data_IF_753230735847
#
_entry.id   IF_753230735847
#
_cell.length_a   1.000
_cell.length_b   1.000
_cell.length_c   1.000
_cell.angle_alpha   90.00
_cell.angle_beta   90.00
_cell.angle_gamma   90.00
#
_symmetry.space_group_name_H-M   'P 1'
#
loop_
_entity.id
_entity.type
_entity.pdbx_description
1 polymer ?
#
# COMPACT_ATOMS: atom_id res chain seq x y z
N UNK A 1 1.36 -5.71 -3.05
CA UNK A 1 0.82 -4.55 -2.08
C UNK A 1 0.32 -3.42 -2.96
N UNK A 2 -0.61 -3.18 -2.89
CA UNK A 2 -1.33 -1.73 -3.22
C UNK A 2 -1.12 -0.28 -2.70
N UNK A 3 -0.35 0.57 -2.69
CA UNK A 3 -1.03 1.60 -2.33
C UNK A 3 -2.13 2.50 -2.81
N UNK A 4 -2.88 2.84 -1.83
CA UNK A 4 -4.25 2.85 -1.88
C UNK A 4 -3.90 4.78 -1.58
N UNK A 5 -4.62 5.11 -2.02
CA UNK A 5 -5.01 7.00 -1.54
C UNK A 5 -6.65 7.63 -1.77
N UNK A 6 -6.69 8.42 -1.06
CA UNK A 6 -8.82 8.55 -0.95
C UNK A 6 -8.41 10.01 -0.84
N UNK A 7 -9.32 10.66 -1.97
CA UNK A 7 -8.93 11.84 -2.01
C UNK A 7 -10.73 12.41 -2.49
N UNK A 8 -11.32 13.12 -1.74
CA UNK A 8 -12.47 13.96 -1.47
C UNK A 8 -13.80 12.40 -1.64
N UNK A 9 -13.58 11.70 -1.06
CA UNK A 9 -14.50 10.24 -1.15
C UNK A 9 -14.41 9.05 -2.45
N UNK A 10 -13.34 9.64 -3.25
CA UNK A 10 -12.78 8.54 -4.27
C UNK A 10 -11.40 8.08 -4.09
N UNK A 11 -11.61 6.71 -4.23
CA UNK A 11 -10.22 6.19 -3.90
C UNK A 11 -9.55 5.86 -5.17
N UNK A 12 -8.27 5.87 -5.13
CA UNK A 12 -7.26 6.11 -6.04
C UNK A 12 -6.34 4.78 -6.28
N UNK A 13 -5.75 4.32 -7.45
CA UNK A 13 -4.12 2.81 -7.21
C UNK A 13 -3.56 3.82 -7.24
N UNK A 14 -2.48 3.73 -6.38
CA UNK A 14 -0.93 4.65 -6.37
C UNK A 14 -0.35 3.77 -7.26
N UNK A 15 0.04 2.57 -6.54
CA UNK A 15 1.09 1.52 -7.08
C UNK A 15 0.76 -0.01 -6.56
N UNK A 16 0.74 -0.60 -7.75
CA UNK A 16 1.48 -1.71 -7.33
C UNK A 16 2.80 -2.21 -7.12
N UNK A 17 2.92 -3.18 -6.10
CA UNK A 17 4.38 -3.29 -5.54
C UNK A 17 4.57 -4.78 -5.00
N UNK A 18 5.68 -5.54 -5.38
CA UNK A 18 5.67 -6.71 -5.26
C UNK A 18 6.95 -6.63 -4.11
N UNK A 19 7.11 -7.05 -3.18
CA UNK A 19 8.63 -7.55 -2.81
C UNK A 19 9.21 -8.59 -3.28
N UNK A 20 10.75 -8.42 -3.77
CA UNK A 20 11.42 -8.68 -4.50
C UNK A 20 12.54 -10.09 -3.52
N UNK A 21 13.34 -8.52 -2.24
CA UNK A 21 14.10 -9.03 -2.00
C UNK A 21 14.13 -8.46 -0.46
N UNK A 22 14.91 -8.82 0.57
CA UNK A 22 14.62 -8.23 2.02
C UNK A 22 16.37 -8.01 2.25
N UNK A 23 16.89 -8.39 1.62
CA UNK A 23 18.67 -8.13 1.70
C UNK A 23 19.09 -7.19 0.84
N UNK A 24 20.42 -6.78 1.58
CA UNK A 24 20.84 -5.33 0.65
C UNK A 24 21.23 -5.52 -0.56
N UNK A 25 21.56 -5.01 -1.51
CA UNK A 25 22.41 -5.17 -2.85
C UNK A 25 22.69 -3.98 -3.18
N UNK A 26 23.58 -3.56 -4.85
CA UNK A 26 24.15 -2.52 -4.80
C UNK A 26 23.97 -1.35 -5.11
N UNK A 27 22.26 -1.49 -5.08
CA UNK A 27 21.71 -0.15 -5.00
C UNK A 27 21.53 0.71 -4.00
N UNK A 28 21.70 -0.09 -2.68
CA UNK A 28 21.25 0.46 -1.10
C UNK A 28 22.78 1.14 -0.95
N UNK A 29 23.83 1.48 -1.42
CA UNK A 29 25.18 2.07 -1.07
C UNK A 29 25.72 1.13 -0.15
N UNK A 30 26.55 2.17 0.82
CA UNK A 30 27.72 1.69 1.18
C UNK A 30 26.58 1.32 2.92
N UNK A 31 26.42 -0.17 4.16
CA UNK A 31 25.87 0.14 5.16
C UNK A 31 25.97 1.53 6.07
N UNK A 32 25.43 2.16 6.68
CA UNK A 32 25.71 2.76 7.38
C UNK A 32 26.61 2.03 8.83
N UNK A 33 27.58 2.75 9.30
CA UNK A 33 28.51 2.28 10.00
C UNK A 33 28.10 2.91 11.56
N UNK A 34 26.99 3.76 12.07
CA UNK A 34 26.50 3.93 13.05
C UNK A 34 25.00 4.77 12.91
N UNK A 35 24.66 4.89 14.07
CA UNK A 35 22.90 5.25 14.19
C UNK A 35 23.06 6.83 13.70
N UNK A 36 23.88 7.69 13.90
CA UNK A 36 24.41 8.92 13.42
C UNK A 36 24.85 9.26 12.02
N UNK A 37 24.61 7.72 11.52
CA UNK A 37 25.32 8.23 9.94
C UNK A 37 24.39 8.84 9.40
N UNK A 38 24.37 9.97 8.33
CA UNK A 38 22.92 10.33 7.58
C UNK A 38 22.04 9.42 6.48
N UNK A 39 23.28 8.49 6.23
CA UNK A 39 22.65 7.08 5.54
C UNK A 39 21.51 6.29 6.07
N UNK A 40 22.05 6.60 7.62
CA UNK A 40 21.17 5.28 8.32
C UNK A 40 19.28 5.38 7.96
N UNK A 41 19.10 4.26 8.18
CA UNK A 41 17.55 4.03 7.56
C UNK A 41 16.77 5.16 8.28
N UNK A 42 16.84 5.46 9.62
CA UNK A 42 16.04 5.94 10.46
C UNK A 42 15.89 7.06 10.02
N UNK A 43 14.93 7.93 10.00
CA UNK A 43 14.65 9.43 9.69
C UNK A 43 14.25 9.60 11.19
N UNK A 44 14.49 10.76 12.14
CA UNK A 44 14.35 10.89 13.61
C UNK A 44 12.33 11.29 13.26
N UNK A 45 11.81 12.05 12.06
CA UNK A 45 10.39 11.79 11.80
C UNK A 45 9.67 10.74 11.45
N UNK A 46 10.67 9.82 11.18
CA UNK A 46 9.70 8.19 11.56
C UNK A 46 9.91 7.00 12.46
N UNK A 47 10.45 8.04 13.67
CA UNK A 47 10.44 7.32 15.18
C UNK A 47 9.04 6.59 15.32
N UNK A 48 8.22 7.37 15.24
CA UNK A 48 6.52 6.85 15.38
C UNK A 48 6.23 6.03 15.06
N UNK A 49 6.94 5.37 13.90
CA UNK A 49 6.75 4.32 12.86
C UNK A 49 8.08 3.18 12.87
N UNK A 50 8.85 3.41 13.97
CA UNK A 50 9.57 2.79 14.98
C UNK A 50 10.82 1.83 13.85
N UNK A 51 11.50 2.50 12.89
CA UNK A 51 13.02 2.74 12.39
C UNK A 51 13.41 2.70 13.59
N UNK A 52 13.87 1.50 14.53
CA UNK A 52 14.94 1.21 15.21
C UNK A 52 14.32 0.06 16.50
N UNK A 53 12.78 0.23 16.42
CA UNK A 53 11.77 -0.56 17.85
C UNK A 53 10.63 -1.16 17.41
N UNK A 54 10.07 -1.24 16.19
CA UNK A 54 8.83 -1.51 15.86
C UNK A 54 9.13 -3.41 14.76
N UNK A 55 10.51 -3.89 14.53
CA UNK A 55 10.93 -4.92 14.04
C UNK A 55 10.58 -5.41 12.43
N UNK A 56 9.96 -3.17 11.61
CA UNK A 56 9.96 -3.52 10.64
C UNK A 56 11.22 -3.34 9.93
N UNK A 57 11.48 -4.22 8.69
CA UNK A 57 12.65 -4.39 7.87
C UNK A 57 12.36 -3.38 6.53
N UNK A 58 13.79 -2.93 6.35
CA UNK A 58 13.52 -2.59 4.78
C UNK A 58 13.61 -3.63 3.58
N UNK A 59 12.90 -3.53 2.24
CA UNK A 59 12.78 -4.63 1.51
C UNK A 59 12.67 -3.52 0.06
N UNK A 60 13.30 -4.54 -0.71
CA UNK A 60 13.48 -4.31 -2.56
C UNK A 60 11.87 -4.45 -3.05
N UNK A 61 11.48 -3.53 -3.45
CA UNK A 61 10.29 -3.78 -4.50
C UNK A 61 10.03 -4.02 -5.57
N UNK A 62 9.54 -4.41 -6.75
CA UNK A 62 9.18 -4.18 -7.74
C UNK A 62 8.30 -3.17 -7.74
N UNK A 63 8.04 -2.23 -8.83
CA UNK A 63 6.69 -1.26 -8.42
C UNK A 63 6.37 -0.83 -10.04
N UNK A 64 5.21 -0.49 -10.13
CA UNK A 64 4.53 0.15 -11.07
C UNK A 64 4.72 1.67 -10.65
N UNK A 65 4.83 2.53 -11.83
CA UNK A 65 5.00 4.37 -11.43
C UNK A 65 4.04 4.91 -10.43
N UNK A 66 4.27 6.01 -9.68
CA UNK A 66 3.39 6.41 -8.28
C UNK A 66 2.64 7.47 -9.25
N UNK A 67 1.50 6.98 -9.19
CA UNK A 67 -0.05 7.29 -9.74
C UNK A 67 -1.02 7.93 -9.10
N UNK A 68 -1.67 9.36 -9.26
CA UNK A 68 -2.58 9.38 -8.50
C UNK A 68 -4.04 9.90 -9.40
N UNK A 69 -4.36 9.38 -10.69
CA UNK A 69 -4.63 10.01 -11.41
C UNK A 69 -5.75 8.51 -12.14
N UNK A 70 -5.58 7.32 -11.52
CA UNK A 70 -6.17 6.04 -11.71
C UNK A 70 -7.30 5.94 -10.80
N UNK A 71 -8.62 6.39 -10.78
CA UNK A 71 -9.83 5.87 -9.89
C UNK A 71 -10.23 4.20 -9.63
N UNK A 72 -10.55 4.11 -8.41
CA UNK A 72 -11.02 3.01 -8.78
C UNK A 72 -12.80 3.31 -8.26
N UNK A 73 -13.03 2.39 -9.57
CA UNK A 73 -14.98 2.55 -10.46
C UNK A 73 -15.67 2.20 -8.32
N UNK A 74 -16.50 2.83 -8.45
CA UNK A 74 -17.84 2.71 -7.14
C UNK A 74 -18.24 0.95 -6.98
N UNK A 75 -18.58 0.82 -8.69
CA UNK A 75 -18.48 -0.70 -9.11
C UNK A 75 -17.77 -1.62 -8.20
N UNK A 76 -16.37 -1.37 -8.42
CA UNK A 76 -14.74 -2.34 -8.09
C UNK A 76 -15.13 -2.10 -6.66
N UNK A 77 -15.28 -0.64 -6.26
CA UNK A 77 -14.46 -0.59 -4.75
C UNK A 77 -16.07 -1.53 -4.16
N UNK A 78 -17.27 -1.71 -4.06
CA UNK A 78 -18.31 -2.64 -3.50
C UNK A 78 -18.10 -3.80 -3.67
N UNK A 79 -17.17 -4.42 -4.38
CA UNK A 79 -16.51 -5.79 -4.54
C UNK A 79 -15.53 -5.80 -4.13
N UNK A 80 -14.63 -4.73 -3.62
CA UNK A 80 -13.58 -4.89 -2.49
C UNK A 80 -13.71 -5.52 -1.05
N UNK A 81 -12.31 -6.90 -1.23
CA UNK A 81 -13.43 -7.74 0.24
C UNK A 81 -11.19 -7.89 0.33
N UNK A 82 -11.17 -7.95 1.24
CA UNK A 82 -10.19 -8.71 2.66
C UNK A 82 -10.07 -9.35 3.83
N UNK A 83 -9.12 -9.68 3.47
CA UNK A 83 -8.94 -11.35 4.88
C UNK A 83 -8.42 -10.37 5.86
N UNK A 84 -9.13 -10.53 7.54
CA UNK A 84 -8.54 -9.90 8.66
C UNK A 84 -7.22 -11.12 8.99
N UNK A 85 -6.58 -10.76 10.55
CA UNK A 85 -5.86 -11.69 10.96
C UNK A 85 -6.36 -13.46 11.16
N UNK A 86 -7.74 -13.27 11.40
CA UNK A 86 -8.32 -14.62 11.72
C UNK A 86 -9.11 -15.03 10.63
N UNK A 87 -8.35 -14.53 9.16
CA UNK A 87 -8.84 -15.39 8.43
C UNK A 87 -10.46 -14.99 7.35
N UNK A 88 -11.17 -14.19 8.06
CA UNK A 88 -12.45 -13.67 8.04
C UNK A 88 -12.71 -12.87 6.75
N UNK A 89 -13.43 -13.23 5.89
CA UNK A 89 -13.69 -11.76 4.82
C UNK A 89 -14.58 -10.98 5.35
N UNK A 90 -13.85 -9.65 4.43
CA UNK A 90 -14.77 -8.56 5.05
C UNK A 90 -14.72 -7.31 3.54
N UNK A 91 -15.86 -6.71 3.59
CA UNK A 91 -15.88 -6.04 2.41
C UNK A 91 -15.48 -4.24 2.52
N UNK A 92 -15.41 -3.58 2.23
CA UNK A 92 -15.27 -2.04 2.06
C UNK A 92 -16.22 -1.65 2.45
N UNK A 93 -16.25 -0.76 4.03
CA UNK A 93 -17.45 -0.10 4.83
C UNK A 93 -17.57 1.19 4.62
N UNK A 94 -18.81 1.92 4.48
CA UNK A 94 -18.83 3.05 4.04
C UNK A 94 -19.06 3.36 2.60
N UNK A 95 -18.98 2.46 1.51
CA UNK A 95 -19.36 2.92 0.19
C UNK A 95 -20.81 2.99 -0.04
N UNK A 96 -20.83 4.38 -0.01
CA UNK A 96 -22.32 4.95 -0.95
C UNK A 96 -22.16 5.43 -2.24
N UNK A 97 -23.34 5.20 -2.93
CA UNK A 97 -23.32 5.88 -4.55
C UNK A 97 -21.92 5.90 -5.17
N UNK A 98 -21.11 4.38 -5.01
CA UNK A 98 -20.28 4.30 -5.64
C UNK A 98 -18.98 4.99 -4.64
N UNK A 99 -18.77 5.89 -3.65
CA UNK A 99 -18.00 6.82 -3.01
C UNK A 99 -17.55 5.89 -1.82
N UNK A 100 -16.55 6.30 -1.14
CA UNK A 100 -15.88 5.91 0.34
C UNK A 100 -16.44 7.74 1.24
N UNK A 101 -17.50 7.48 1.67
CA UNK A 101 -17.43 8.38 2.84
C UNK A 101 -17.05 8.48 3.77
N UNK A 102 -15.97 7.29 4.11
CA UNK A 102 -15.56 7.14 5.31
C UNK A 102 -14.11 5.79 5.27
N UNK A 103 -12.45 6.39 5.07
CA UNK A 103 -11.66 5.68 5.16
C UNK A 103 -11.34 4.81 6.07
N UNK A 104 -11.70 5.00 7.34
CA UNK A 104 -11.09 3.93 8.31
C UNK A 104 -11.77 2.39 8.17
N UNK A 105 -12.23 1.90 7.52
CA UNK A 105 -12.25 0.81 6.85
C UNK A 105 -10.95 0.27 5.83
N UNK A 106 -10.61 1.23 5.15
CA UNK A 106 -9.40 0.68 4.16
C UNK A 106 -7.86 1.36 4.72
N UNK A 107 -7.96 2.54 5.92
CA UNK A 107 -6.76 2.21 6.82
C UNK A 107 -5.63 1.46 7.45
N UNK A 108 -4.96 1.13 6.80
CA UNK A 108 -3.90 0.46 7.52
C UNK A 108 -3.43 -1.03 6.23
N UNK A 109 -2.48 -1.79 6.87
CA UNK A 109 -2.41 -3.25 5.86
C UNK A 109 -3.30 -3.99 6.62
N UNK A 110 -4.04 -4.51 4.62
CA UNK A 110 -5.36 -5.77 4.79
C UNK A 110 -4.80 -6.54 4.04
N UNK A 111 -4.61 -7.57 4.31
CA UNK A 111 -4.11 -8.84 2.91
C UNK A 111 -5.72 -8.89 2.04
N UNK A 112 -5.50 -8.47 1.04
CA UNK A 112 -6.93 -8.62 -0.08
C UNK A 112 -7.43 -10.47 -0.26
N UNK A 113 -8.49 -10.34 -0.88
CA UNK A 113 -8.98 -11.65 -1.39
C UNK A 113 -7.82 -11.82 -2.87
N UNK A 114 -7.89 -12.64 -3.55
CA UNK A 114 -7.42 -13.10 -4.61
C UNK A 114 -8.40 -12.30 -5.43
N UNK A 115 -9.57 -12.18 -5.68
CA UNK A 115 -10.54 -11.40 -6.24
C UNK A 115 -10.54 -9.96 -5.99
N UNK A 116 -10.00 -9.66 -4.96
CA UNK A 116 -9.94 -8.21 -5.03
C UNK A 116 -8.71 -7.84 -5.49
N UNK A 117 -7.60 -9.02 -5.28
CA UNK A 117 -6.52 -8.12 -5.82
C UNK A 117 -6.38 -8.67 -7.53
N UNK A 118 -7.09 -9.43 -8.06
CA UNK A 118 -7.36 -9.31 -9.39
C UNK A 118 -8.10 -7.84 -9.79
N UNK A 119 -9.07 -7.41 -8.93
CA UNK A 119 -9.72 -6.15 -9.29
C UNK A 119 -8.72 -4.92 -9.62
N UNK A 120 -7.93 -5.09 -8.45
CA UNK A 120 -7.07 -3.41 -8.59
C UNK A 120 -5.89 -4.21 -9.44
N UNK A 121 -5.74 -5.26 -9.86
CA UNK A 121 -4.27 -5.65 -10.87
C UNK A 121 -5.05 -5.40 -12.35
N UNK A 122 -6.03 -5.14 -12.92
CA UNK A 122 -6.91 -5.02 -13.82
C UNK A 122 -6.56 -2.79 -13.81
N UNK A 123 -6.84 -2.52 -12.72
CA UNK A 123 -7.47 -0.87 -12.61
C UNK A 123 -5.59 -0.58 -12.82
N UNK A 124 -4.69 -1.06 -12.34
CA UNK A 124 -3.20 -0.36 -12.77
C UNK A 124 -2.79 -0.49 -13.93
N UNK A 125 -3.13 -2.40 -14.65
CA UNK A 125 -2.73 -2.42 -15.95
C UNK A 125 -3.78 -1.65 -16.71
N UNK A 126 -4.46 -1.01 -16.60
CA UNK A 126 -5.00 -0.14 -17.81
C UNK A 126 -4.81 1.54 -17.79
N UNK A 127 -4.66 1.67 -18.99
CA UNK A 127 -4.35 2.40 -19.56
C UNK A 127 -4.52 4.09 -18.73
N UNK A 128 -3.63 4.65 -18.62
CA UNK A 128 -4.01 6.02 -17.46
C UNK A 128 -5.26 6.85 -18.58
N UNK A 129 -6.34 7.48 -17.72
CA UNK A 129 -6.56 8.43 -18.46
C UNK A 129 -6.66 9.45 -18.47
#
# INVERSE_FOLDING_TARGET
MYALHVKQREVFVVSQMRVIDVERRDCCGIAPAAWDDPAYPGHYDWSMLGAGGCGAQAVHVDATPVRFDIPVSGELLTGLAWRNRRGQTRGLKYVVDGRLERSISLQGFYRLTPEGADVLAAVVSGPAR
#
